data_IF_414880625276
#
_entry.id   IF_414880625276
#
_cell.length_a   1.000
_cell.length_b   1.000
_cell.length_c   1.000
_cell.angle_alpha   90.00
_cell.angle_beta   90.00
_cell.angle_gamma   90.00
#
_symmetry.space_group_name_H-M   'P 1'
#
loop_
_entity.id
_entity.type
_entity.pdbx_description
1 polymer ?
#
# COMPACT_ATOMS: atom_id res chain seq x y z
N UNK A 1 29.75 36.51 19.81
CA UNK A 1 29.65 34.99 19.08
C UNK A 1 28.78 34.26 18.27
N UNK A 2 28.63 34.97 17.19
CA UNK A 2 27.07 34.24 16.17
C UNK A 2 27.42 32.87 15.40
N UNK A 3 26.17 31.88 15.97
CA UNK A 3 26.46 30.38 15.24
C UNK A 3 26.03 30.90 14.14
N UNK A 4 26.25 30.38 13.02
CA UNK A 4 25.92 30.30 11.12
C UNK A 4 25.53 29.25 11.15
N UNK A 5 24.23 29.09 11.33
CA UNK A 5 23.43 28.07 10.75
C UNK A 5 23.16 27.64 9.44
N UNK A 6 23.95 27.45 8.53
CA UNK A 6 24.63 26.95 7.67
C UNK A 6 23.48 26.20 7.11
N UNK A 7 22.31 26.75 5.81
CA UNK A 7 21.36 26.07 5.32
C UNK A 7 22.02 25.23 4.20
N UNK A 8 22.92 24.16 4.58
CA UNK A 8 23.01 22.74 3.23
C UNK A 8 21.97 21.96 3.71
N UNK A 9 21.25 21.43 2.62
CA UNK A 9 20.51 20.69 2.14
C UNK A 9 21.03 18.81 2.33
N UNK A 10 20.79 18.60 3.21
CA UNK A 10 21.05 17.24 4.44
C UNK A 10 22.16 17.19 3.69
N UNK A 11 22.72 16.46 4.84
CA UNK A 11 24.24 16.02 5.10
C UNK A 11 24.72 15.34 3.99
N UNK A 12 24.31 14.53 3.22
CA UNK A 12 24.68 13.79 2.49
C UNK A 12 25.87 13.85 1.27
N UNK A 13 25.82 15.19 0.66
CA UNK A 13 26.75 15.87 -0.19
C UNK A 13 28.15 15.76 -0.49
N UNK A 14 28.97 15.40 0.67
CA UNK A 14 30.11 15.61 0.96
C UNK A 14 30.82 14.45 1.52
N UNK A 15 30.94 13.36 1.18
CA UNK A 15 32.42 12.36 1.43
C UNK A 15 32.67 11.49 0.46
N UNK A 16 33.69 11.24 -0.53
CA UNK A 16 33.96 10.09 -1.59
C UNK A 16 35.18 9.46 -0.47
N UNK A 17 34.49 7.86 -0.45
CA UNK A 17 35.88 6.94 -0.39
C UNK A 17 37.05 7.54 1.14
N UNK A 18 36.65 6.48 1.99
CA UNK A 18 37.77 6.04 3.30
C UNK A 18 37.53 4.03 3.01
N UNK A 19 37.92 3.60 2.58
CA UNK A 19 37.58 1.85 3.11
C UNK A 19 38.36 1.86 3.89
N UNK A 20 38.03 1.16 4.93
CA UNK A 20 38.72 0.36 6.37
C UNK A 20 37.49 -0.78 6.41
N UNK A 21 38.21 -2.11 5.96
CA UNK A 21 37.25 -3.39 6.12
C UNK A 21 37.71 -3.82 7.80
N UNK A 22 36.90 -3.67 8.92
CA UNK A 22 37.10 -4.80 9.83
C UNK A 22 35.78 -5.54 9.64
N UNK A 23 36.16 -6.89 9.75
CA UNK A 23 35.48 -8.16 8.84
C UNK A 23 34.88 -8.59 10.22
N UNK A 24 33.67 -7.79 10.71
CA UNK A 24 32.27 -7.87 11.36
C UNK A 24 30.94 -7.94 10.55
N UNK A 25 30.63 -9.14 10.32
CA UNK A 25 29.39 -9.68 9.43
C UNK A 25 27.97 -8.51 9.94
N UNK A 26 28.08 -7.27 10.01
CA UNK A 26 27.25 -6.08 9.94
C UNK A 26 25.83 -6.65 9.94
N UNK A 27 24.78 -6.51 10.81
CA UNK A 27 23.46 -6.82 10.98
C UNK A 27 22.67 -5.68 9.93
N UNK A 28 21.91 -6.25 9.16
CA UNK A 28 20.86 -5.45 8.11
C UNK A 28 19.78 -4.74 9.08
N UNK A 29 20.21 -3.37 8.27
CA UNK A 29 18.87 -2.51 8.85
C UNK A 29 17.73 -2.25 7.84
N UNK A 30 16.82 -2.26 8.22
CA UNK A 30 15.63 -1.22 7.21
C UNK A 30 14.79 -0.32 7.69
N UNK A 31 14.60 0.40 7.31
CA UNK A 31 13.59 1.34 7.73
C UNK A 31 12.31 1.59 7.13
N UNK A 32 11.08 1.00 7.68
CA UNK A 32 10.00 1.34 6.96
C UNK A 32 9.44 2.60 7.15
N UNK A 33 8.81 3.38 6.45
CA UNK A 33 8.36 4.92 6.36
C UNK A 33 6.62 4.77 6.48
N UNK A 34 6.16 5.15 6.85
CA UNK A 34 4.60 5.60 6.90
C UNK A 34 4.35 6.77 6.94
N UNK A 35 3.45 7.49 6.07
CA UNK A 35 2.59 8.44 5.98
C UNK A 35 1.14 8.56 7.21
N UNK A 36 1.17 9.77 8.26
CA UNK A 36 0.73 9.24 9.60
C UNK A 36 -0.45 10.13 8.64
N UNK A 37 -2.10 9.10 8.74
CA UNK A 37 -3.09 9.44 8.29
C UNK A 37 -3.14 10.14 7.13
N UNK A 38 -2.64 9.39 6.08
CA UNK A 38 -1.79 10.21 4.49
C UNK A 38 -2.61 10.39 3.80
N UNK A 39 -4.01 9.97 3.26
CA UNK A 39 -4.99 10.95 3.01
C UNK A 39 -5.51 12.33 3.86
N UNK A 40 -5.76 12.14 4.50
CA UNK A 40 -6.21 13.27 5.65
C UNK A 40 -4.84 14.22 6.05
N UNK A 41 -4.06 14.03 5.59
CA UNK A 41 -2.88 14.94 5.80
C UNK A 41 -2.57 15.41 4.42
N UNK A 42 -2.75 14.80 3.67
CA UNK A 42 -2.82 15.24 2.00
C UNK A 42 -4.15 15.92 1.42
N UNK A 43 -4.61 16.10 2.33
CA UNK A 43 -5.84 17.04 2.16
C UNK A 43 -5.88 18.22 2.61
N UNK A 44 -5.18 18.06 4.04
CA UNK A 44 -5.13 19.51 4.44
C UNK A 44 -3.70 19.99 3.59
N UNK A 45 -2.79 19.60 3.54
CA UNK A 45 -1.58 20.15 2.64
C UNK A 45 -2.15 21.06 1.38
N UNK A 46 -3.25 20.05 0.73
CA UNK A 46 -3.78 20.86 -0.38
C UNK A 46 -4.95 21.70 -0.58
N UNK A 47 -5.42 22.43 0.76
CA UNK A 47 -6.52 22.80 1.85
C UNK A 47 -5.53 24.28 1.97
N UNK A 48 -4.18 24.05 2.51
CA UNK A 48 -3.29 25.16 3.02
C UNK A 48 -2.82 26.02 1.57
N UNK A 49 -2.42 25.17 0.41
CA UNK A 49 -1.71 25.53 -0.74
C UNK A 49 -2.81 26.24 -1.17
N UNK A 50 -4.28 25.99 -1.24
CA UNK A 50 -5.43 26.58 -1.86
C UNK A 50 -5.07 28.20 -0.84
N UNK A 51 -4.53 28.46 0.22
CA UNK A 51 -4.51 29.83 0.64
C UNK A 51 -5.36 29.80 2.05
N UNK A 52 -6.43 28.32 2.31
CA UNK A 52 -7.15 28.58 3.58
C UNK A 52 -6.00 28.42 4.88
N UNK A 53 -6.47 29.31 5.96
CA UNK A 53 -5.61 29.94 6.92
C UNK A 53 -5.93 28.43 8.69
N UNK A 54 -6.71 27.55 8.08
CA UNK A 54 -7.60 26.54 8.62
C UNK A 54 -6.63 24.96 8.47
N UNK A 55 -6.03 24.68 9.34
CA UNK A 55 -5.07 23.60 9.27
C UNK A 55 -6.53 22.01 9.63
N UNK A 56 -7.13 21.11 8.88
CA UNK A 56 -7.79 20.21 8.90
C UNK A 56 -7.65 19.42 10.20
N UNK A 57 -6.22 18.87 9.72
CA UNK A 57 -5.65 18.16 10.95
C UNK A 57 -5.93 18.50 12.53
N UNK A 58 -5.65 19.78 12.64
CA UNK A 58 -6.01 20.36 14.15
C UNK A 58 -7.40 20.23 14.53
N UNK A 59 -8.36 20.09 13.70
CA UNK A 59 -10.03 19.81 13.78
C UNK A 59 -10.45 18.61 13.21
N UNK A 60 -11.62 18.52 14.26
CA UNK A 60 -12.29 17.29 14.15
C UNK A 60 -12.76 17.35 12.61
N UNK A 61 -12.23 16.23 11.83
CA UNK A 61 -12.09 16.40 10.38
C UNK A 61 -12.04 15.42 10.31
N UNK A 62 -12.59 14.76 8.43
CA UNK A 62 -12.61 13.45 7.64
C UNK A 62 -12.02 13.82 6.66
N UNK A 63 -11.52 12.58 6.07
CA UNK A 63 -12.08 12.54 4.35
C UNK A 63 -12.77 11.55 4.64
N UNK A 64 -13.58 11.11 3.46
CA UNK A 64 -15.06 10.67 3.12
C UNK A 64 -14.40 10.08 1.28
N UNK A 65 -15.08 8.72 1.68
CA UNK A 65 -15.66 8.31 0.44
C UNK A 65 -16.80 8.09 0.19
N UNK A 66 -17.77 8.69 -1.22
CA UNK A 66 -19.01 7.64 -1.29
C UNK A 66 -19.08 6.49 -2.31
N UNK A 67 -19.11 5.34 -1.45
CA UNK A 67 -19.27 4.38 -2.42
C UNK A 67 -20.78 4.17 -2.97
N UNK A 68 -20.98 4.13 -4.21
CA UNK A 68 -22.44 4.09 -4.54
C UNK A 68 -23.80 3.92 -3.87
N UNK A 69 -23.25 3.40 -2.82
CA UNK A 69 -24.12 2.50 -1.65
C UNK A 69 -24.36 3.06 -0.47
N UNK A 70 -22.84 3.40 0.05
CA UNK A 70 -22.69 3.59 1.53
C UNK A 70 -21.48 4.83 1.42
N UNK A 71 -21.43 5.75 2.37
CA UNK A 71 -20.57 6.82 2.70
C UNK A 71 -19.70 6.35 4.18
N UNK A 72 -18.05 6.42 3.99
CA UNK A 72 -17.23 5.61 4.72
C UNK A 72 -16.54 6.83 4.98
N UNK A 73 -15.80 7.29 6.41
CA UNK A 73 -14.79 7.55 6.62
C UNK A 73 -13.58 6.66 6.18
N UNK A 74 -12.46 7.51 5.09
CA UNK A 74 -11.53 7.09 4.79
C UNK A 74 -10.26 7.18 5.81
N UNK A 75 -10.08 8.57 6.49
CA UNK A 75 -9.29 8.74 7.14
C UNK A 75 -9.35 10.14 8.08
N UNK A 76 -9.09 10.35 9.16
CA UNK A 76 -9.66 10.57 10.18
C UNK A 76 -8.48 11.67 10.69
N UNK A 77 -8.92 12.85 11.41
CA UNK A 77 -7.65 13.69 12.31
C UNK A 77 -7.40 12.55 13.93
N UNK A 78 -6.66 13.33 14.25
CA UNK A 78 -5.81 12.99 15.82
C UNK A 78 -6.89 13.42 16.96
N UNK A 79 -7.97 14.54 16.48
CA UNK A 79 -8.57 14.94 17.41
C UNK A 79 -10.17 13.82 17.01
N UNK A 80 -10.45 13.84 15.46
CA UNK A 80 -11.70 12.78 15.49
C UNK A 80 -11.53 11.64 15.99
N UNK A 81 -9.95 10.76 15.68
CA UNK A 81 -9.80 9.44 16.68
C UNK A 81 -10.26 9.46 17.93
N UNK A 82 -9.76 10.62 18.96
CA UNK A 82 -9.77 11.02 20.22
C UNK A 82 -11.24 10.92 20.88
N UNK A 83 -12.45 10.98 19.78
CA UNK A 83 -13.77 10.60 19.82
C UNK A 83 -14.44 10.14 19.12
N UNK A 84 -13.30 8.91 18.82
CA UNK A 84 -13.80 7.89 18.13
C UNK A 84 -14.15 7.08 17.04
N UNK A 85 -13.91 8.59 16.53
CA UNK A 85 -14.44 8.63 15.06
C UNK A 85 -12.99 7.67 14.29
N UNK A 86 -13.28 6.58 13.52
CA UNK A 86 -12.22 5.87 12.99
C UNK A 86 -12.40 5.28 11.70
N UNK A 87 -11.75 5.05 10.58
CA UNK A 87 -11.33 4.63 9.43
C UNK A 87 -12.19 3.40 9.25
N UNK A 88 -13.24 3.57 8.16
CA UNK A 88 -14.62 2.48 7.98
C UNK A 88 -15.63 2.58 8.15
N UNK A 89 -15.93 3.97 9.38
CA UNK A 89 -17.16 3.95 10.11
C UNK A 89 -17.75 4.91 8.86
N UNK A 90 -19.04 4.32 9.61
CA UNK A 90 -20.14 4.70 8.69
C UNK A 90 -19.82 6.49 8.25
N UNK A 91 -20.30 7.50 7.98
CA UNK A 91 -20.43 8.81 7.70
C UNK A 91 -21.18 9.46 8.65
N UNK A 92 -22.53 8.93 8.30
CA UNK A 92 -23.95 9.39 9.46
C UNK A 92 -23.55 9.01 10.64
N UNK A 93 -22.91 8.03 11.36
CA UNK A 93 -22.02 7.34 12.19
C UNK A 93 -21.47 8.47 12.79
N UNK A 94 -20.05 9.34 11.92
CA UNK A 94 -19.40 9.97 12.56
C UNK A 94 -19.68 11.05 12.82
N UNK A 95 -20.99 11.76 11.80
CA UNK A 95 -21.83 13.17 12.59
C UNK A 95 -22.72 12.94 13.70
N UNK A 96 -23.21 11.65 13.97
CA UNK A 96 -23.30 11.22 15.16
C UNK A 96 -22.89 11.68 16.36
N UNK A 97 -21.56 11.19 16.05
CA UNK A 97 -20.23 11.48 17.52
C UNK A 97 -20.19 13.12 17.47
N UNK A 98 -20.07 13.56 16.44
CA UNK A 98 -20.09 15.00 16.46
C UNK A 98 -20.66 15.95 15.22
N UNK A 99 -21.23 16.53 15.90
CA UNK A 99 -21.96 17.06 14.64
C UNK A 99 -21.46 18.27 13.78
N UNK A 100 -20.92 19.56 14.21
CA UNK A 100 -19.26 19.73 13.39
C UNK A 100 -18.48 19.62 12.67
N UNK A 101 -18.32 18.34 12.18
CA UNK A 101 -17.32 17.33 11.45
C UNK A 101 -17.19 18.40 10.46
N UNK A 102 -15.83 18.42 10.08
CA UNK A 102 -15.17 18.94 8.80
C UNK A 102 -14.77 17.38 7.75
N UNK A 103 -16.04 17.78 6.85
CA UNK A 103 -15.86 16.78 6.19
C UNK A 103 -14.88 17.13 4.44
N UNK A 104 -13.70 16.13 4.37
CA UNK A 104 -13.20 16.69 2.94
C UNK A 104 -13.32 15.60 2.13
N UNK A 105 -13.78 15.96 0.74
CA UNK A 105 -13.27 15.17 -0.46
C UNK A 105 -12.16 14.74 -0.91
N UNK A 106 -12.10 12.87 -1.01
CA UNK A 106 -11.12 12.84 -1.93
C UNK A 106 -10.20 13.18 -2.90
N UNK A 107 -9.07 13.42 -3.13
CA UNK A 107 -8.64 13.84 -4.37
C UNK A 107 -7.66 12.48 -4.37
N UNK A 108 -8.00 11.59 -5.28
CA UNK A 108 -6.52 10.61 -5.37
C UNK A 108 -5.64 10.87 -6.50
N UNK A 109 -6.01 12.22 -7.06
CA UNK A 109 -4.73 12.47 -8.14
C UNK A 109 -3.72 13.30 -7.80
N UNK A 110 -4.04 13.89 -6.36
CA UNK A 110 -3.40 15.13 -5.52
C UNK A 110 -2.42 13.92 -4.78
N UNK A 111 -3.09 13.27 -4.06
CA UNK A 111 -2.71 11.90 -3.05
C UNK A 111 -1.35 11.07 -3.97
N UNK A 112 -1.27 10.94 -5.19
CA UNK A 112 -0.99 10.45 -5.91
C UNK A 112 0.60 11.06 -6.12
N UNK A 113 0.51 12.72 -6.33
CA UNK A 113 1.22 13.59 -6.35
C UNK A 113 2.12 13.79 -5.12
N UNK A 114 1.63 13.57 -4.49
CA UNK A 114 2.37 14.11 -2.42
C UNK A 114 2.92 12.95 -2.22
N UNK A 115 2.55 11.17 -3.08
CA UNK A 115 3.44 10.09 -2.74
C UNK A 115 4.67 9.96 -4.01
N UNK A 116 4.13 10.31 -4.74
CA UNK A 116 5.55 10.52 -5.82
C UNK A 116 6.79 11.56 -5.25
N UNK A 117 6.28 12.78 -4.82
CA UNK A 117 6.95 13.92 -4.23
C UNK A 117 7.59 13.07 -2.97
N UNK A 118 7.43 11.98 -2.17
CA UNK A 118 8.16 11.75 -0.95
C UNK A 118 9.04 10.25 -1.73
N UNK A 119 8.27 9.55 -2.54
CA UNK A 119 9.17 8.58 -2.93
C UNK A 119 10.39 9.25 -3.76
N UNK A 120 10.12 10.20 -4.38
CA UNK A 120 11.14 10.93 -5.12
C UNK A 120 12.09 11.40 -4.15
N UNK A 121 11.80 12.69 -3.10
CA UNK A 121 12.59 12.88 -2.15
C UNK A 121 13.85 11.35 -1.34
N UNK A 122 12.48 10.69 -1.18
CA UNK A 122 13.58 9.53 -0.22
C UNK A 122 14.87 9.02 -1.32
N UNK A 123 14.47 8.74 -2.06
CA UNK A 123 15.23 7.99 -4.00
C UNK A 123 16.76 8.53 -3.87
N UNK A 124 16.74 9.94 -3.30
CA UNK A 124 17.88 11.20 -3.62
C UNK A 124 18.88 10.76 -2.53
N UNK A 125 18.42 9.98 -1.30
CA UNK A 125 19.33 9.60 -0.32
C UNK A 125 19.16 8.24 0.06
N UNK A 126 18.35 7.00 -0.88
CA UNK A 126 18.63 5.64 -0.66
C UNK A 126 18.55 5.05 -1.80
N UNK A 127 19.43 4.85 -2.15
CA UNK A 127 19.25 3.73 -3.61
C UNK A 127 18.15 2.75 -3.88
N UNK A 128 18.31 1.74 -2.58
CA UNK A 128 17.48 0.73 -2.60
C UNK A 128 16.42 0.90 -1.72
N UNK A 129 15.56 1.31 -2.33
CA UNK A 129 14.01 1.78 -2.11
C UNK A 129 12.59 0.74 -2.77
N UNK A 130 11.67 0.17 -1.67
CA UNK A 130 10.62 -0.78 -2.42
C UNK A 130 9.78 0.54 -1.90
N UNK A 131 8.92 0.53 -2.56
CA UNK A 131 7.37 1.14 -2.51
C UNK A 131 6.07 0.27 -2.35
N UNK A 132 5.79 0.22 -1.06
CA UNK A 132 4.84 -1.28 -0.46
C UNK A 132 3.50 -0.48 -1.09
N UNK A 133 3.16 1.05 -0.69
CA UNK A 133 2.11 1.09 -0.87
C UNK A 133 1.55 2.95 -1.20
N UNK A 134 0.66 3.27 -1.18
CA UNK A 134 0.69 5.12 -1.55
C UNK A 134 1.68 5.88 -0.67
N UNK A 135 1.48 5.53 0.68
CA UNK A 135 1.72 6.16 1.94
C UNK A 135 2.89 5.31 2.63
N UNK A 136 3.33 4.02 2.09
CA UNK A 136 4.58 3.01 2.77
C UNK A 136 5.81 3.01 1.60
N UNK A 137 6.73 3.02 2.41
CA UNK A 137 8.26 2.29 1.62
C UNK A 137 9.05 2.08 2.68
N UNK A 138 9.71 0.58 2.27
CA UNK A 138 10.73 -0.03 2.63
C UNK A 138 11.98 1.06 1.93
N UNK A 139 13.27 1.35 3.13
CA UNK A 139 14.28 1.65 2.23
C UNK A 139 15.26 0.77 3.21
N UNK A 140 16.44 0.32 2.21
CA UNK A 140 17.15 -0.20 2.91
C UNK A 140 19.02 0.40 3.22
N UNK A 141 19.11 0.64 4.86
CA UNK A 141 20.00 1.57 5.24
C UNK A 141 22.08 0.79 4.85
N UNK A 142 22.26 1.83 3.76
CA UNK A 142 23.31 0.83 3.49
C UNK A 142 24.53 1.19 4.45
N UNK A 143 25.36 0.03 4.31
CA UNK A 143 26.37 -0.02 4.71
C UNK A 143 27.47 1.11 5.20
N UNK A 144 27.51 1.87 4.01
CA UNK A 144 28.33 3.00 3.63
C UNK A 144 27.54 4.03 4.38
N UNK A 145 26.51 4.17 5.10
CA UNK A 145 26.03 5.17 5.94
C UNK A 145 26.21 4.87 7.34
N UNK A 146 25.66 3.45 7.50
CA UNK A 146 26.15 3.12 8.92
C UNK A 146 27.12 3.30 9.85
N UNK A 147 28.30 3.45 8.63
CA UNK A 147 29.75 3.49 9.53
C UNK A 147 29.83 4.76 10.11
N UNK A 148 28.76 6.15 10.02
CA UNK A 148 28.93 7.07 10.25
C UNK A 148 27.81 7.49 10.70
N UNK A 149 26.74 7.02 10.68
CA UNK A 149 25.75 7.75 11.64
C UNK A 149 24.54 6.57 12.46
N UNK A 150 24.38 7.04 13.90
CA UNK A 150 23.24 5.79 13.83
C UNK A 150 22.13 6.13 13.37
N UNK A 151 21.20 4.85 13.17
CA UNK A 151 20.17 4.85 12.38
C UNK A 151 19.25 5.50 12.85
N UNK A 152 18.37 5.52 14.41
CA UNK A 152 17.63 6.39 15.12
C UNK A 152 18.13 8.12 14.75
N UNK A 153 19.26 8.37 15.08
CA UNK A 153 19.64 9.59 14.47
C UNK A 153 19.10 10.51 12.90
N UNK A 154 19.32 9.18 12.11
CA UNK A 154 19.43 9.60 10.53
C UNK A 154 17.83 9.28 10.42
N UNK A 155 17.15 8.66 11.09
CA UNK A 155 15.83 8.37 10.89
C UNK A 155 14.72 9.88 11.76
N UNK A 156 15.48 10.07 12.52
CA UNK A 156 15.07 11.21 13.06
C UNK A 156 14.95 12.62 12.81
N UNK A 157 16.07 12.79 12.33
CA UNK A 157 16.74 13.92 10.88
C UNK A 157 15.84 13.92 9.92
N UNK A 158 15.62 12.58 9.13
CA UNK A 158 14.88 12.32 8.04
C UNK A 158 13.02 12.52 8.33
N UNK A 159 12.61 11.95 8.82
CA UNK A 159 11.29 12.26 9.72
C UNK A 159 10.96 13.63 9.76
N UNK A 160 11.60 14.87 10.61
CA UNK A 160 11.32 16.50 10.37
C UNK A 160 11.95 16.94 9.16
N UNK A 161 12.77 16.32 8.79
CA UNK A 161 13.21 16.95 6.86
C UNK A 161 11.98 16.74 6.02
N UNK A 162 11.24 15.62 6.19
CA UNK A 162 9.82 15.21 5.36
C UNK A 162 9.19 16.25 6.07
N UNK A 163 8.69 16.36 6.83
CA UNK A 163 8.27 17.52 7.62
C UNK A 163 7.70 18.56 7.30
N UNK A 164 9.22 18.84 7.35
CA UNK A 164 9.54 20.63 6.95
C UNK A 164 9.43 20.77 5.50
N UNK A 165 9.66 19.93 4.52
CA UNK A 165 9.58 19.55 2.57
C UNK A 165 8.32 19.39 2.12
N UNK A 166 7.93 18.69 2.60
CA UNK A 166 6.49 17.99 2.13
C UNK A 166 5.28 18.37 2.75
N UNK A 167 5.29 19.02 4.41
CA UNK A 167 4.13 19.33 5.46
C UNK A 167 3.08 18.24 5.95
N UNK A 168 3.42 17.00 5.59
CA UNK A 168 3.05 15.98 6.56
C UNK A 168 3.82 15.44 7.38
N UNK A 169 3.36 14.59 8.07
CA UNK A 169 4.17 13.53 9.18
C UNK A 169 4.59 12.30 8.92
N UNK A 170 5.52 11.70 9.03
CA UNK A 170 5.83 10.01 8.99
C UNK A 170 6.30 9.71 10.13
N UNK A 171 5.59 8.44 10.40
CA UNK A 171 6.61 7.18 11.36
C UNK A 171 7.63 6.87 10.89
N UNK A 172 8.67 6.46 11.44
CA UNK A 172 9.71 5.69 10.80
C UNK A 172 10.19 4.21 11.75
N UNK A 173 9.73 3.52 11.61
CA UNK A 173 10.24 2.28 12.11
C UNK A 173 11.53 1.71 11.67
N UNK A 174 12.70 1.04 12.58
CA UNK A 174 13.90 0.84 12.05
C UNK A 174 13.60 -1.07 12.66
N UNK A 175 14.42 -2.04 12.17
CA UNK A 175 14.39 -3.52 12.18
C UNK A 175 15.48 -4.03 11.43
N UNK A 176 15.76 -5.01 11.54
CA UNK A 176 17.10 -6.03 11.19
C UNK A 176 16.41 -6.54 10.06
N UNK A 177 14.94 -6.35 9.32
CA UNK A 177 13.92 -6.77 8.11
C UNK A 177 13.14 -6.08 8.17
N UNK A 178 12.56 -5.92 6.97
CA UNK A 178 10.67 -5.44 6.29
C UNK A 178 9.88 -5.31 7.69
N UNK A 179 9.76 -7.06 8.17
CA UNK A 179 9.08 -7.09 8.74
C UNK A 179 9.00 -6.74 10.22
N UNK A 180 9.86 -6.43 11.35
CA UNK A 180 10.68 -6.06 12.09
C UNK A 180 10.20 -4.61 11.99
N UNK A 181 10.69 -4.05 10.94
CA UNK A 181 10.43 -2.12 10.74
C UNK A 181 9.16 -1.88 10.39
N UNK A 182 8.20 -2.46 9.95
CA UNK A 182 6.97 -2.67 9.89
C UNK A 182 6.36 -2.34 11.14
N UNK A 183 6.18 -3.34 12.11
CA UNK A 183 6.04 -3.38 13.15
C UNK A 183 6.13 -2.52 14.22
N UNK A 184 7.61 -1.95 14.14
CA UNK A 184 8.58 -0.87 14.53
C UNK A 184 7.41 0.57 14.84
N UNK A 185 7.16 0.83 12.87
CA UNK A 185 6.66 2.22 12.84
C UNK A 185 4.88 2.18 13.16
N UNK A 186 4.27 1.26 13.74
CA UNK A 186 2.90 0.85 13.90
C UNK A 186 2.85 1.46 15.94
N UNK A 187 3.84 1.12 16.36
CA UNK A 187 3.62 1.28 17.76
C UNK A 187 3.00 2.27 18.65
N UNK A 188 3.57 3.76 18.22
CA UNK A 188 3.13 4.42 18.67
C UNK A 188 2.89 5.77 17.65
N UNK A 189 1.92 6.76 17.10
CA UNK A 189 1.86 7.15 16.17
C UNK A 189 0.91 8.40 16.78
N UNK A 190 1.32 9.46 16.17
CA UNK A 190 2.22 10.30 15.01
C UNK A 190 3.20 10.88 15.13
N UNK A 191 4.05 10.85 13.89
CA UNK A 191 5.44 11.72 14.06
C UNK A 191 6.56 11.63 14.96
N UNK A 192 6.87 9.86 14.82
CA UNK A 192 7.41 8.89 15.99
C UNK A 192 8.81 8.11 15.01
N UNK A 193 9.82 7.39 15.71
CA UNK A 193 10.73 7.03 15.09
C UNK A 193 10.80 5.62 16.42
N UNK A 194 10.69 4.77 15.77
CA UNK A 194 10.69 3.15 17.03
C UNK A 194 11.71 2.02 16.00
N UNK A 195 12.16 1.39 17.40
CA UNK A 195 13.39 0.26 16.77
C UNK A 195 12.76 -0.68 17.46
N UNK A 196 12.86 -2.05 16.54
CA UNK A 196 12.35 -3.23 16.78
C UNK A 196 13.27 -4.43 16.37
N UNK A 197 14.19 -4.29 17.17
CA UNK A 197 15.73 -5.47 16.57
C UNK A 197 15.32 -6.66 17.18
N UNK A 198 15.86 -7.71 16.49
CA UNK A 198 15.89 -9.00 17.14
C UNK A 198 15.85 -9.43 18.77
N UNK A 199 16.72 -8.01 19.38
CA UNK A 199 17.11 -8.62 20.91
C UNK A 199 15.45 -7.76 21.51
N UNK A 200 14.97 -6.88 20.92
CA UNK A 200 13.63 -6.23 21.50
C UNK A 200 12.81 -7.05 21.22
N UNK A 201 12.41 -8.25 20.66
CA UNK A 201 11.66 -8.95 20.05
C UNK A 201 10.73 -9.30 21.36
N UNK A 202 11.01 -9.84 22.25
CA UNK A 202 10.52 -10.14 23.64
C UNK A 202 9.84 -9.51 24.55
N UNK A 203 10.53 -8.17 24.77
CA UNK A 203 9.72 -6.99 25.12
C UNK A 203 8.73 -5.92 24.60
N UNK A 204 9.19 -5.70 23.46
CA UNK A 204 8.12 -4.84 22.41
C UNK A 204 7.38 -5.55 21.56
N UNK A 205 7.43 -6.30 21.26
CA UNK A 205 6.47 -7.27 19.95
C UNK A 205 5.75 -8.69 20.87
N UNK A 206 6.21 -9.41 21.36
CA UNK A 206 5.33 -10.54 21.95
C UNK A 206 4.64 -10.25 22.93
N UNK A 207 4.40 -9.02 23.97
CA UNK A 207 3.16 -8.71 25.16
C UNK A 207 2.18 -8.03 23.73
N UNK A 208 2.53 -7.84 22.48
CA UNK A 208 1.11 -7.27 21.60
C UNK A 208 -0.01 -8.49 21.49
N UNK A 209 -1.19 -7.99 21.47
CA UNK A 209 -2.76 -8.37 21.37
C UNK A 209 -2.05 -9.28 19.88
N UNK A 210 -2.33 -10.47 19.28
CA UNK A 210 -1.95 -11.47 18.41
C UNK A 210 -2.51 -10.94 17.16
N UNK A 211 -3.96 -9.88 16.93
CA UNK A 211 -3.97 -9.22 15.54
C UNK A 211 -3.39 -8.03 15.19
N UNK A 212 -2.46 -7.67 16.24
CA UNK A 212 -1.55 -6.74 16.21
C UNK A 212 -0.55 -6.97 15.51
N UNK A 213 -0.19 -8.18 15.22
CA UNK A 213 1.06 -8.68 14.32
C UNK A 213 0.84 -8.73 13.04
N UNK A 214 1.75 -7.82 12.07
CA UNK A 214 1.28 -7.47 10.35
C UNK A 214 0.84 -8.94 9.95
N UNK A 215 -0.02 -8.89 9.44
CA UNK A 215 -0.34 -9.83 8.42
C UNK A 215 -1.91 -10.83 9.18
N UNK A 216 -2.12 -10.47 10.42
CA UNK A 216 -2.89 -11.43 11.17
C UNK A 216 -4.46 -10.23 11.49
N UNK A 217 -5.02 -10.85 10.60
CA UNK A 217 -6.40 -10.47 10.24
C UNK A 217 -7.39 -10.48 11.54
N UNK A 218 -7.93 -9.94 12.01
CA UNK A 218 -9.31 -9.42 13.32
C UNK A 218 -9.86 -10.32 13.06
N UNK A 219 -10.43 -11.24 11.85
CA UNK A 219 -11.32 -11.86 11.26
C UNK A 219 -10.95 -13.49 12.44
N UNK A 220 -9.47 -13.63 12.26
CA UNK A 220 -8.95 -14.50 12.65
C UNK A 220 -8.46 -15.08 14.00
N UNK A 221 -8.80 -13.64 14.77
CA UNK A 221 -9.28 -13.86 16.16
C UNK A 221 -10.08 -14.79 17.16
N UNK A 222 -11.54 -15.15 16.32
CA UNK A 222 -12.37 -16.37 16.73
C UNK A 222 -11.63 -17.57 17.27
N UNK A 223 -10.54 -17.95 15.88
CA UNK A 223 -10.43 -19.41 15.69
C UNK A 223 -8.86 -19.30 16.69
N UNK A 224 -7.93 -18.45 16.78
CA UNK A 224 -7.12 -17.94 17.69
C UNK A 224 -7.30 -18.25 18.77
N UNK A 225 -8.52 -17.34 19.24
CA UNK A 225 -8.75 -17.55 20.96
C UNK A 225 -9.30 -19.35 21.48
N UNK A 226 -9.66 -19.64 20.68
CA UNK A 226 -10.37 -21.14 20.74
C UNK A 226 -9.01 -22.18 20.62
N UNK A 227 -7.43 -22.16 20.54
CA UNK A 227 -6.85 -22.48 20.18
C UNK A 227 -5.75 -22.29 20.76
N UNK A 228 -6.01 -21.18 22.32
CA UNK A 228 -5.28 -20.41 23.57
C UNK A 228 -4.51 -19.70 23.02
N UNK A 229 -4.14 -18.28 21.67
CA UNK A 229 -3.53 -18.01 21.62
C UNK A 229 -4.23 -16.50 21.01
N UNK A 230 -3.71 -15.71 22.41
CA UNK A 230 -3.91 -14.12 22.12
C UNK A 230 -3.18 -13.01 22.15
N UNK A 231 -1.32 -13.29 22.05
CA UNK A 231 -0.67 -12.32 21.88
C UNK A 231 0.21 -13.21 21.00
N UNK A 232 1.04 -12.32 20.56
CA UNK A 232 1.95 -12.79 19.68
C UNK A 232 3.13 -14.03 20.04
N UNK A 233 3.02 -13.60 21.41
CA UNK A 233 3.86 -14.61 22.47
C UNK A 233 3.70 -15.94 22.34
N UNK A 234 2.33 -16.22 22.54
CA UNK A 234 1.45 -17.47 22.48
C UNK A 234 1.29 -17.71 20.94
N UNK A 235 1.46 -17.31 19.95
CA UNK A 235 1.82 -18.16 18.78
C UNK A 235 3.13 -18.46 18.48
N UNK A 236 4.07 -17.40 18.76
CA UNK A 236 5.83 -17.84 18.85
C UNK A 236 5.97 -18.51 19.33
N UNK A 237 5.59 -19.76 20.30
CA UNK A 237 5.88 -20.29 21.26
C UNK A 237 4.70 -22.16 20.98
N UNK A 238 4.21 -21.30 20.14
CA UNK A 238 2.68 -23.04 19.44
C UNK A 238 3.54 -23.74 18.66
N UNK A 239 3.55 -25.40 18.75
CA UNK A 239 3.86 -26.02 17.76
C UNK A 239 3.93 -25.83 16.15
N UNK A 240 5.04 -25.71 15.34
CA UNK A 240 4.86 -25.01 14.36
C UNK A 240 4.12 -26.39 13.48
N UNK A 241 4.69 -27.22 13.73
CA UNK A 241 4.20 -28.29 12.87
C UNK A 241 2.41 -28.69 12.91
N UNK A 242 1.88 -28.47 14.36
CA UNK A 242 0.75 -28.65 14.77
C UNK A 242 0.05 -27.10 14.03
N UNK A 243 0.61 -26.24 14.05
CA UNK A 243 -0.21 -24.79 13.04
C UNK A 243 0.00 -25.53 11.53
N UNK A 244 0.95 -25.66 11.32
CA UNK A 244 0.54 -26.47 9.70
C UNK A 244 -0.54 -27.23 9.31
N UNK A 245 -0.40 -28.17 10.44
CA UNK A 245 -1.26 -29.22 9.66
C UNK A 245 -3.14 -29.25 9.85
N UNK A 246 -2.82 -27.74 10.83
CA UNK A 246 -4.29 -27.81 11.45
C UNK A 246 -5.02 -26.18 10.02
N UNK A 247 -3.99 -25.53 10.07
CA UNK A 247 -4.08 -24.33 9.34
C UNK A 247 -3.65 -23.71 8.59
N UNK A 248 -2.69 -24.73 7.82
CA UNK A 248 -2.19 -24.64 6.43
C UNK A 248 -0.78 -23.36 6.69
N UNK A 249 -0.04 -23.25 4.96
CA UNK A 249 0.76 -22.58 5.01
C UNK A 249 1.19 -21.30 5.28
N UNK A 250 -0.37 -20.60 5.32
CA UNK A 250 0.00 -18.98 5.96
C UNK A 250 0.27 -18.76 7.40
N UNK A 251 -0.38 -20.39 8.12
CA UNK A 251 0.48 -19.70 9.64
C UNK A 251 1.58 -20.39 10.00
N UNK A 252 2.57 -21.35 8.87
CA UNK A 252 3.97 -20.71 8.92
C UNK A 252 4.51 -20.00 8.63
N UNK A 253 3.96 -18.90 7.92
CA UNK A 253 4.63 -17.47 7.88
C UNK A 253 4.23 -16.79 8.93
N UNK A 254 3.10 -17.16 9.62
CA UNK A 254 2.78 -15.50 10.35
C UNK A 254 3.91 -16.35 11.65
N UNK A 255 3.77 -17.81 12.14
CA UNK A 255 4.72 -18.08 12.96
C UNK A 255 6.11 -17.93 12.61
N UNK A 256 6.39 -17.68 11.73
CA UNK A 256 8.03 -17.12 11.32
C UNK A 256 8.03 -15.67 11.98
N UNK A 257 6.86 -15.14 11.58
CA UNK A 257 6.94 -13.46 11.23
C UNK A 257 6.86 -13.39 12.93
N UNK A 258 6.11 -14.03 13.88
CA UNK A 258 5.83 -13.79 15.48
C UNK A 258 7.38 -13.86 16.27
N UNK A 259 7.99 -14.57 15.31
CA UNK A 259 9.88 -15.29 15.97
C UNK A 259 10.68 -14.21 15.32
N UNK A 260 10.15 -13.05 14.71
CA UNK A 260 10.78 -11.84 14.14
C UNK A 260 11.64 -12.55 12.45
N UNK A 261 11.56 -13.78 12.34
CA UNK A 261 11.74 -14.20 11.15
C UNK A 261 11.23 -13.84 9.61
N UNK A 262 11.97 -12.72 9.15
CA UNK A 262 11.67 -12.33 7.87
C UNK A 262 13.01 -11.94 6.74
N UNK A 263 13.05 -13.08 5.48
CA UNK A 263 14.20 -13.05 5.01
C UNK A 263 14.36 -11.99 3.24
N UNK A 264 12.68 -11.35 3.27
CA UNK A 264 12.82 -10.96 2.00
C UNK A 264 13.41 -9.33 1.97
N UNK A 265 13.56 -8.94 0.67
CA UNK A 265 14.99 -8.56 0.08
C UNK A 265 13.77 -6.85 0.40
N UNK A 266 14.56 -5.88 0.39
CA UNK A 266 14.15 -4.47 -0.32
C UNK A 266 14.37 -4.20 -1.60
N UNK A 267 13.18 -4.33 -2.71
CA UNK A 267 13.40 -4.86 -3.75
C UNK A 267 12.56 -3.43 -4.48
N UNK A 268 13.56 -2.79 -5.10
CA UNK A 268 12.58 -1.95 -6.09
C UNK A 268 12.37 -1.99 -7.50
N UNK A 269 10.89 -2.43 -6.85
CA UNK A 269 9.90 -2.72 -7.96
C UNK A 269 9.49 -1.57 -8.58
N UNK A 270 10.07 -0.98 -9.10
CA UNK A 270 9.37 0.48 -9.72
C UNK A 270 8.48 0.08 -10.93
N UNK A 271 8.95 -1.21 -11.46
CA UNK A 271 8.20 -1.35 -12.75
C UNK A 271 7.63 -2.72 -13.26
N UNK A 272 7.29 -3.46 -12.03
CA UNK A 272 6.93 -4.92 -12.27
C UNK A 272 5.56 -5.47 -11.69
N UNK A 273 4.81 -4.49 -12.63
CA UNK A 273 3.13 -5.00 -12.85
C UNK A 273 3.14 -6.00 -13.09
N UNK A 274 2.52 -7.15 -12.53
CA UNK A 274 1.88 -8.15 -12.91
C UNK A 274 0.61 -8.06 -13.64
N UNK A 275 -0.03 -7.47 -13.57
CA UNK A 275 -1.68 -7.15 -13.60
C UNK A 275 -2.09 -5.69 -13.70
N UNK A 276 -2.92 -5.59 -14.24
CA UNK A 276 -3.79 -4.27 -14.27
C UNK A 276 -5.51 -4.10 -14.31
N UNK A 277 -6.56 -3.63 -13.58
CA UNK A 277 -7.73 -4.12 -13.24
C UNK A 277 -8.38 -3.03 -13.06
N UNK A 278 -9.97 -3.13 -13.85
CA UNK A 278 -10.81 -1.98 -13.07
C UNK A 278 -12.10 -2.91 -12.61
N UNK A 279 -12.63 -2.31 -11.74
CA UNK A 279 -14.16 -3.02 -11.44
C UNK A 279 -15.06 -1.68 -10.82
N UNK A 280 -16.17 -1.55 -10.87
CA UNK A 280 -17.26 -1.20 -10.28
C UNK A 280 -18.22 -2.02 -9.61
N UNK A 281 -19.06 -1.05 -7.95
CA UNK A 281 -20.09 -1.55 -7.45
C UNK A 281 -21.32 -0.88 -8.33
N UNK A 282 -22.65 -1.57 -8.70
CA UNK A 282 -23.21 -1.58 -9.15
C UNK A 282 -24.23 -0.32 -8.49
N UNK A 283 -24.98 0.51 -8.94
CA UNK A 283 -26.04 1.41 -7.95
C UNK A 283 -26.90 0.62 -7.39
N UNK A 284 -27.80 -0.38 -7.91
CA UNK A 284 -28.75 -1.18 -7.53
C UNK A 284 -28.08 -2.73 -7.54
N UNK A 285 -28.85 -3.38 -7.02
CA UNK A 285 -28.28 -4.90 -7.53
C UNK A 285 -29.22 -5.17 -8.84
N UNK A 286 -28.25 -5.87 -9.74
CA UNK A 286 -28.83 -5.74 -11.22
C UNK A 286 -28.91 -7.26 -11.99
N UNK A 287 -29.77 -7.86 -13.06
CA UNK A 287 -29.84 -8.84 -13.90
C UNK A 287 -29.64 -8.60 -15.30
N UNK A 288 -29.68 -6.79 -15.49
CA UNK A 288 -29.55 -6.11 -16.86
C UNK A 288 -28.28 -6.37 -17.33
N UNK A 289 -28.11 -7.52 -18.30
CA UNK A 289 -26.93 -8.18 -19.28
C UNK A 289 -26.22 -6.77 -19.76
N UNK A 290 -27.04 -5.73 -20.83
CA UNK A 290 -26.34 -4.93 -21.49
C UNK A 290 -26.07 -3.44 -20.55
N UNK A 291 -26.62 -3.02 -19.02
CA UNK A 291 -26.07 -2.53 -18.46
C UNK A 291 -24.66 -3.03 -17.49
N UNK A 292 -24.15 -4.06 -17.51
CA UNK A 292 -23.29 -5.27 -17.16
C UNK A 292 -22.60 -4.63 -18.22
N UNK A 293 -22.96 -5.09 -19.29
CA UNK A 293 -21.93 -5.51 -20.49
C UNK A 293 -20.97 -3.56 -20.60
N UNK A 294 -22.34 -2.80 -20.53
CA UNK A 294 -21.52 -1.40 -20.25
C UNK A 294 -19.97 -0.88 -19.34
N UNK A 295 -20.32 -1.73 -18.76
CA UNK A 295 -18.89 -1.34 -17.65
C UNK A 295 -17.89 -2.20 -18.16
N UNK A 296 -17.94 -3.05 -18.98
CA UNK A 296 -17.20 -4.30 -19.03
C UNK A 296 -16.36 -3.38 -20.68
N UNK A 297 -17.21 -2.63 -21.55
CA UNK A 297 -16.54 -1.82 -22.30
C UNK A 297 -15.79 -0.70 -21.62
N UNK A 298 -16.79 0.09 -20.86
CA UNK A 298 -15.47 1.11 -20.64
C UNK A 298 -14.34 0.77 -19.45
N UNK A 299 -14.03 -0.68 -18.97
CA UNK A 299 -13.00 -1.10 -18.51
C UNK A 299 -11.92 -1.09 -19.18
N UNK A 300 -12.36 -1.94 -20.43
CA UNK A 300 -11.40 -1.79 -21.89
C UNK A 300 -10.86 -1.27 -21.93
N UNK A 301 -11.03 0.10 -22.28
CA UNK A 301 -10.45 1.33 -22.89
C UNK A 301 -10.16 1.60 -21.17
N UNK A 302 -10.04 1.64 -20.21
CA UNK A 302 -9.22 1.94 -18.86
C UNK A 302 -8.28 1.28 -19.06
N UNK A 303 -8.50 -0.21 -19.58
CA UNK A 303 -6.93 -1.33 -19.26
C UNK A 303 -6.29 -0.87 -20.53
N UNK A 304 -6.61 -0.68 -21.79
CA UNK A 304 -5.55 0.35 -22.89
C UNK A 304 -4.84 1.42 -22.51
N UNK A 305 -5.63 2.34 -22.05
CA UNK A 305 -5.01 3.56 -21.85
C UNK A 305 -3.89 3.28 -20.91
N UNK A 306 -4.11 2.70 -19.65
CA UNK A 306 -3.48 2.22 -18.46
C UNK A 306 -2.20 1.15 -18.88
N UNK A 307 -2.30 0.50 -20.34
CA UNK A 307 -1.55 -0.20 -20.45
C UNK A 307 -0.24 0.60 -21.97
N UNK A 308 -1.25 1.42 -22.51
CA UNK A 308 -0.12 1.68 -23.19
C UNK A 308 0.46 3.43 -22.94
N UNK A 309 0.14 3.89 -21.37
CA UNK A 309 0.53 4.87 -20.45
C UNK A 309 2.13 4.00 -19.65
N UNK A 310 2.42 2.69 -19.95
CA UNK A 310 3.44 2.05 -19.51
C UNK A 310 3.83 1.55 -20.35
N UNK A 311 3.08 1.27 -21.63
CA UNK A 311 4.23 0.47 -22.90
C UNK A 311 4.02 -1.25 -22.37
N UNK A 312 2.72 -1.36 -22.02
CA UNK A 312 2.65 -2.96 -21.53
C UNK A 312 1.57 -4.01 -22.76
N UNK A 313 1.85 -5.27 -22.42
CA UNK A 313 0.81 -5.81 -23.08
C UNK A 313 0.42 -7.28 -22.16
N UNK A 314 -0.78 -7.73 -22.28
CA UNK A 314 -0.60 -8.75 -21.37
C UNK A 314 -1.28 -10.52 -22.24
N UNK A 315 -1.77 -11.50 -21.78
CA UNK A 315 -2.22 -12.43 -22.28
C UNK A 315 -3.37 -13.20 -21.36
N UNK A 316 -3.65 -12.69 -20.20
CA UNK A 316 -4.49 -13.67 -18.90
C UNK A 316 -5.68 -12.32 -19.11
N UNK A 317 -6.75 -12.67 -19.32
CA UNK A 317 -7.76 -11.79 -19.02
C UNK A 317 -8.59 -12.36 -17.88
N UNK A 318 -9.28 -11.68 -17.00
CA UNK A 318 -9.99 -11.89 -15.84
C UNK A 318 -11.08 -11.43 -15.75
N UNK A 319 -12.24 -11.59 -15.83
CA UNK A 319 -13.60 -11.70 -15.49
C UNK A 319 -14.20 -11.74 -13.79
N UNK A 320 -14.68 -10.97 -13.15
CA UNK A 320 -15.16 -10.96 -11.88
C UNK A 320 -16.63 -10.82 -11.86
N UNK A 321 -17.50 -11.03 -11.03
CA UNK A 321 -18.69 -10.74 -10.81
C UNK A 321 -18.97 -11.27 -9.02
N UNK A 322 -19.60 -9.85 -8.63
CA UNK A 322 -19.61 -10.47 -7.29
C UNK A 322 -21.77 -10.45 -7.03
N UNK A 323 -21.88 -11.41 -6.24
CA UNK A 323 -23.68 -11.47 -6.17
C UNK A 323 -24.02 -10.29 -4.93
N UNK A 324 -25.56 -10.64 -4.72
CA UNK A 324 -25.80 -9.77 -3.26
C UNK A 324 -25.93 -10.07 -2.38
N UNK A 325 -25.70 -11.21 -2.44
CA UNK A 325 -24.89 -12.30 -0.93
C UNK A 325 -23.20 -12.04 -0.63
N UNK A 326 -22.58 -11.08 -1.27
CA UNK A 326 -21.14 -10.74 -1.38
C UNK A 326 -20.27 -11.86 -1.92
N UNK A 327 -20.87 -13.08 -2.22
CA UNK A 327 -20.23 -14.15 -2.98
C UNK A 327 -19.52 -13.99 -4.17
N UNK A 328 -17.94 -14.38 -4.67
CA UNK A 328 -17.50 -13.84 -5.50
C UNK A 328 -17.73 -15.08 -6.93
N UNK A 329 -17.72 -14.73 -8.06
CA UNK A 329 -17.45 -15.26 -8.99
C UNK A 329 -16.41 -14.79 -9.91
N UNK A 330 -15.34 -15.57 -10.43
CA UNK A 330 -14.51 -15.01 -11.53
C UNK A 330 -14.36 -16.48 -12.56
N UNK A 331 -14.10 -16.00 -13.99
CA UNK A 331 -13.42 -16.82 -14.54
C UNK A 331 -12.46 -15.95 -15.57
N UNK A 332 -11.33 -16.45 -16.27
CA UNK A 332 -10.10 -16.48 -16.35
C UNK A 332 -9.77 -17.37 -17.87
N UNK A 333 -9.23 -16.65 -18.36
CA UNK A 333 -8.81 -17.42 -19.33
C UNK A 333 -7.43 -16.52 -20.22
N UNK A 334 -6.16 -17.28 -20.65
CA UNK A 334 -4.88 -17.20 -21.05
C UNK A 334 -4.66 -17.54 -22.88
N UNK A 335 -4.77 -16.26 -23.32
CA UNK A 335 -4.51 -16.60 -24.98
C UNK A 335 -2.98 -16.91 -25.05
N UNK A 336 -2.98 -17.41 -26.41
CA UNK A 336 -1.86 -17.50 -27.40
C UNK A 336 -0.58 -16.52 -27.51
N UNK A 337 -1.27 -15.30 -27.12
CA UNK A 337 -0.58 -13.70 -27.53
C UNK A 337 -1.10 -13.04 -26.78
N UNK A 338 -0.06 -12.11 -26.94
CA UNK A 338 0.04 -10.57 -25.79
C UNK A 338 -1.15 -9.53 -26.71
N UNK A 339 -2.40 -9.25 -26.28
CA UNK A 339 -3.12 -8.30 -26.41
C UNK A 339 -2.68 -6.68 -25.43
N UNK A 340 -3.10 -5.30 -26.08
CA UNK A 340 -3.52 -4.28 -25.44
C UNK A 340 -4.23 -3.49 -25.77
N UNK A 341 -4.96 -3.76 -26.87
CA UNK A 341 -6.31 -3.00 -27.20
C UNK A 341 -7.58 -2.78 -26.28
N UNK A 342 -8.47 -1.90 -26.44
CA UNK A 342 -9.71 -2.06 -26.22
C UNK A 342 -10.62 -3.14 -26.42
N UNK A 343 -11.09 -3.04 -27.74
CA UNK A 343 -11.53 -4.00 -28.88
C UNK A 343 -11.26 -5.73 -28.15
N UNK A 344 -10.02 -5.81 -28.29
CA UNK A 344 -9.31 -7.35 -28.46
C UNK A 344 -9.79 -7.61 -26.71
N UNK A 345 -9.40 -6.69 -25.46
CA UNK A 345 -9.74 -6.82 -24.42
C UNK A 345 -11.35 -7.21 -24.43
N UNK A 346 -11.82 -5.96 -24.49
CA UNK A 346 -13.45 -6.60 -24.44
C UNK A 346 -14.19 -8.29 -25.20
N UNK A 347 -13.73 -8.08 -26.18
CA UNK A 347 -14.32 -9.21 -27.56
C UNK A 347 -13.77 -10.19 -26.26
N UNK A 348 -12.60 -10.82 -25.67
CA UNK A 348 -12.61 -11.90 -24.79
C UNK A 348 -13.55 -12.05 -23.09
N UNK A 349 -13.20 -10.43 -22.79
CA UNK A 349 -13.87 -10.50 -21.73
C UNK A 349 -15.59 -10.79 -22.12
N UNK A 350 -16.31 -10.26 -23.04
CA UNK A 350 -17.94 -10.61 -23.47
C UNK A 350 -17.86 -12.29 -23.00
N UNK A 351 -16.86 -12.91 -23.66
CA UNK A 351 -16.84 -14.52 -23.80
C UNK A 351 -16.84 -14.55 -22.53
N UNK A 352 -16.08 -14.59 -22.06
CA UNK A 352 -15.57 -15.05 -20.37
C UNK A 352 -17.12 -14.96 -19.02
N UNK A 353 -17.59 -13.48 -19.40
CA UNK A 353 -18.82 -13.12 -18.94
C UNK A 353 -19.78 -13.66 -19.15
N UNK A 354 -20.47 -14.33 -20.65
CA UNK A 354 -21.42 -15.13 -20.64
C UNK A 354 -21.52 -16.28 -20.42
N UNK A 355 -19.80 -16.95 -19.91
CA UNK A 355 -19.06 -18.34 -19.42
C UNK A 355 -20.06 -18.49 -17.64
N UNK A 356 -19.21 -17.27 -17.64
CA UNK A 356 -19.45 -16.69 -15.97
C UNK A 356 -21.10 -16.98 -15.14
N UNK A 357 -21.55 -15.76 -16.03
CA UNK A 357 -23.10 -15.04 -15.13
C UNK A 357 -24.24 -15.82 -16.40
N UNK A 358 -25.40 -16.01 -15.58
CA UNK A 358 -26.25 -16.88 -16.19
C UNK A 358 -27.64 -16.40 -15.50
N UNK A 359 -27.99 -14.88 -15.18
CA UNK A 359 -29.04 -13.85 -15.10
C UNK A 359 -29.09 -13.82 -13.71
N UNK A 360 -28.27 -14.09 -12.82
CA UNK A 360 -28.43 -14.01 -11.29
C UNK A 360 -28.29 -12.32 -11.13
N UNK A 361 -28.91 -11.61 -9.96
CA UNK A 361 -28.41 -10.44 -9.44
C UNK A 361 -26.83 -10.27 -8.65
N UNK A 362 -26.31 -9.37 -9.68
CA UNK A 362 -25.09 -8.71 -9.05
C UNK A 362 -24.75 -7.28 -8.47
N UNK A 363 -24.00 -7.47 -7.77
CA UNK A 363 -23.61 -5.47 -7.47
C UNK A 363 -22.37 -5.41 -7.46
N UNK A 364 -21.25 -5.85 -8.09
CA UNK A 364 -20.33 -5.89 -8.71
C UNK A 364 -19.67 -6.62 -10.18
N UNK A 365 -19.12 -5.67 -11.07
CA UNK A 365 -18.45 -6.11 -11.98
C UNK A 365 -17.25 -5.68 -12.67
N UNK A 366 -15.87 -6.62 -12.62
CA UNK A 366 -14.55 -6.52 -12.60
C UNK A 366 -14.26 -7.09 -14.19
N UNK A 367 -13.01 -6.29 -14.27
CA UNK A 367 -12.41 -6.59 -15.80
C UNK A 367 -10.75 -6.33 -15.97
N UNK A 368 -10.02 -7.32 -15.32
CA UNK A 368 -8.63 -7.46 -15.47
C UNK A 368 -7.59 -8.00 -16.87
N UNK A 369 -6.92 -7.95 -16.57
CA UNK A 369 -5.61 -8.33 -17.49
C UNK A 369 -4.49 -8.56 -16.91
N UNK A 370 -3.71 -9.38 -17.18
CA UNK A 370 -2.26 -9.92 -16.30
C UNK A 370 -1.22 -10.18 -17.37
N UNK A 371 -0.37 -11.62 -16.73
CA UNK A 371 1.16 -11.54 -17.01
C UNK A 371 1.49 -10.25 -18.49
N UNK A 372 1.59 -9.34 -17.74
CA UNK A 372 2.12 -8.34 -18.48
C UNK A 372 3.25 -8.11 -18.73
N UNK A 373 3.84 -7.45 -19.97
CA UNK A 373 5.32 -7.83 -20.50
C UNK A 373 5.25 -6.49 -21.47
N UNK A 374 6.60 -6.10 -21.48
CA UNK A 374 6.63 -4.66 -22.18
C UNK A 374 5.79 -5.06 -23.56
N UNK A 375 5.82 -4.36 -24.09
CA UNK A 375 5.06 -4.10 -25.94
C UNK A 375 6.32 -4.08 -26.68
N UNK A 376 6.36 -5.21 -27.17
CA UNK A 376 7.72 -5.26 -28.75
C UNK A 376 7.50 -4.22 -29.67
N UNK A 377 7.65 -3.12 -30.13
CA UNK A 377 7.20 -2.23 -30.84
C UNK A 377 8.09 -3.07 -32.10
N UNK A 378 7.24 -3.85 -32.52
CA UNK A 378 8.08 -4.13 -33.91
C UNK A 378 7.77 -3.16 -35.27
N UNK A 379 8.99 -2.29 -34.92
CA UNK A 379 9.13 -1.20 -36.28
C UNK A 379 8.71 -1.45 -37.38
N UNK A 380 7.63 -1.80 -37.90
CA UNK A 380 7.36 -1.73 -39.77
C UNK A 380 8.07 -0.80 -39.83
N UNK A 381 9.86 -1.39 -40.77
CA UNK A 381 10.12 -0.65 -41.92
C UNK A 381 9.23 -0.32 -42.94
N UNK A 382 9.37 0.93 -43.63
CA UNK A 382 8.97 0.98 -44.75
C UNK A 382 9.45 0.15 -45.85
N UNK A 383 10.54 -0.75 -45.84
CA UNK A 383 11.05 -1.61 -46.25
C UNK A 383 10.00 -3.11 -46.48
N UNK A 384 9.47 -3.39 -45.40
CA UNK A 384 8.34 -4.78 -45.02
C UNK A 384 7.31 -4.67 -46.25
N UNK A 385 6.89 -3.38 -46.31
CA UNK A 385 5.40 -2.98 -47.03
C UNK A 385 5.97 -3.04 -48.67
N UNK A 386 7.11 -3.28 -48.99
CA UNK A 386 7.12 -3.08 -50.36
C UNK A 386 8.14 -4.50 -51.16
N UNK A 387 7.86 -5.85 -50.28
CA UNK A 387 8.14 -7.09 -50.78
C UNK A 387 6.77 -7.70 -51.09
N UNK A 388 5.65 -7.43 -51.38
CA UNK A 388 4.42 -8.71 -51.36
C UNK A 388 3.61 -8.19 -53.11
#
# INVERSE_FOLDING_TARGET
MSKKYLTKDFFFLYYPWIYTTNGYSMERIVFHIDVNSAFLSWSAKQVLEQGYKVDIRERVSVVWVEEKRKCFVLAASMPAKKLGIKTAMNLYRAKELYPGLIIAPPDYKYYKQCSNELIKLLRKYFPTLQQYSIDECFVEYTEDIRDYWDPITVATELKDFIKKKLWFTVNIGIGNNKFLAKMASDFEKPNKVHTLYKNEIKEKMWPLAIWELFGCWRRMEPELRKMGIQTIWDLAHKNKQFLWSVLGNYWKVLWELANGEDNTKVIDNYDERKGMGASSITRIDTHDRDFIISFLERFAVELELGLMDKELSGNVINVWVRHTDFTYKSHQHRLSHLINTADKIYEYALLLFDELWHGEDINLVGLGISWLKKTEFKQNTLFSLITH
#
